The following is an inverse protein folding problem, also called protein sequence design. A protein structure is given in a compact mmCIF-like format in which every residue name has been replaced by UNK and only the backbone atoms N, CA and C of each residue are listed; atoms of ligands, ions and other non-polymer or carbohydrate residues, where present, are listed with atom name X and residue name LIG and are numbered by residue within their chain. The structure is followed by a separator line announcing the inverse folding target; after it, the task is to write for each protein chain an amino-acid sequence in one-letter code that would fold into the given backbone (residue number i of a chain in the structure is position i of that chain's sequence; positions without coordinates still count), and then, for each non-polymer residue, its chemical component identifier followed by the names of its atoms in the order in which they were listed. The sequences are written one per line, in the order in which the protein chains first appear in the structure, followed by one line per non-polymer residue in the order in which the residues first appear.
data_IF_585088954031
#
_entry.id   IF_585088954031
#
_cell.length_a   1.000
_cell.length_b   1.000
_cell.length_c   1.000
_cell.angle_alpha   90.00
_cell.angle_beta   90.00
_cell.angle_gamma   90.00
#
_symmetry.space_group_name_H-M   'P 1'
#
loop_
_entity.id
_entity.type
_entity.pdbx_description
1 polymer ?
#
# COMPACT_ATOMS: atom_id res chain seq x y z
N UNK A 1 11.50 -2.94 16.12
CA UNK A 1 12.17 -4.22 14.59
C UNK A 1 13.05 -5.63 15.43
N UNK A 2 13.74 -5.21 16.48
CA UNK A 2 14.95 -5.97 16.48
C UNK A 2 15.06 -7.73 16.59
N UNK A 3 13.68 -8.32 16.92
CA UNK A 3 12.91 -9.16 16.85
C UNK A 3 12.90 -10.13 15.63
N UNK A 4 13.10 -9.24 14.32
CA UNK A 4 12.18 -9.73 13.18
C UNK A 4 13.64 -9.00 12.31
N UNK A 5 14.73 -8.91 12.42
CA UNK A 5 15.68 -8.82 11.81
C UNK A 5 16.10 -9.92 10.89
N UNK A 6 16.22 -10.05 9.74
CA UNK A 6 16.10 -10.75 8.73
C UNK A 6 15.29 -11.71 8.62
N UNK A 7 14.09 -11.36 9.10
CA UNK A 7 12.89 -12.03 9.35
C UNK A 7 12.25 -12.39 7.82
N UNK A 8 11.86 -11.59 7.37
CA UNK A 8 11.11 -11.40 5.99
C UNK A 8 11.45 -11.33 4.41
N UNK A 9 11.02 -12.07 3.69
CA UNK A 9 11.37 -11.81 2.84
C UNK A 9 10.86 -10.86 1.25
N UNK A 10 9.71 -10.42 1.93
CA UNK A 10 8.89 -9.91 1.28
C UNK A 10 8.63 -8.11 1.98
N UNK A 11 8.54 -7.02 1.67
CA UNK A 11 7.97 -5.84 2.51
C UNK A 11 7.11 -5.26 1.29
N UNK A 12 5.89 -4.85 1.38
CA UNK A 12 4.37 -3.93 0.42
C UNK A 12 4.68 -2.40 1.39
N UNK A 13 5.63 -1.56 0.98
CA UNK A 13 5.45 -0.31 1.75
C UNK A 13 4.19 0.56 1.22
N UNK A 14 3.30 1.14 2.12
CA UNK A 14 1.86 1.64 1.32
C UNK A 14 1.97 2.93 2.28
N UNK A 15 2.61 3.33 3.09
CA UNK A 15 2.60 4.50 3.57
C UNK A 15 2.51 5.81 3.15
N UNK A 16 1.89 6.63 2.70
CA UNK A 16 1.76 7.80 1.90
C UNK A 16 2.63 8.99 2.61
N UNK A 17 3.43 8.60 4.08
CA UNK A 17 4.36 10.16 4.44
C UNK A 17 5.64 9.63 4.53
N UNK A 18 6.45 10.83 4.56
CA UNK A 18 7.58 10.42 4.88
C UNK A 18 8.31 9.33 5.76
N UNK A 19 8.87 8.75 5.70
CA UNK A 19 9.18 7.79 6.74
C UNK A 19 10.70 7.29 6.21
N UNK A 20 11.24 6.92 7.15
CA UNK A 20 12.72 6.41 7.20
C UNK A 20 12.66 4.56 6.73
N UNK A 21 13.40 3.98 5.63
CA UNK A 21 13.49 2.79 5.66
C UNK A 21 14.48 2.06 6.25
N UNK A 22 15.56 2.24 6.36
CA UNK A 22 16.11 1.58 7.34
C UNK A 22 15.86 0.74 8.35
N UNK A 23 15.20 0.98 9.18
CA UNK A 23 14.34 0.12 10.11
C UNK A 23 13.67 -1.51 9.30
N UNK A 24 13.23 -0.91 8.09
CA UNK A 24 12.66 -1.87 7.39
C UNK A 24 13.17 -2.84 6.03
N UNK A 25 14.41 -2.18 6.06
CA UNK A 25 15.58 -3.04 5.47
C UNK A 25 16.21 -3.70 6.02
N UNK A 26 16.05 -3.29 7.41
CA UNK A 26 16.89 -4.28 8.51
C UNK A 26 16.46 -5.71 8.56
N UNK A 27 15.17 -5.18 8.76
CA UNK A 27 14.11 -6.99 8.94
C UNK A 27 14.19 -7.83 7.64
N UNK A 28 14.66 -7.21 6.44
CA UNK A 28 15.17 -7.81 5.39
C UNK A 28 15.22 -9.37 5.30
N UNK A 29 15.74 -10.28 4.95
CA UNK A 29 16.33 -11.71 5.00
C UNK A 29 17.33 -10.67 3.63
N UNK A 30 18.83 -11.45 3.75
CA UNK A 30 19.53 -11.74 2.24
C UNK A 30 18.71 -12.20 1.41
N UNK A 31 18.61 -11.07 0.12
CA UNK A 31 18.46 -10.91 -1.07
C UNK A 31 16.58 -10.35 -1.04
N UNK A 32 16.29 -10.34 0.35
CA UNK A 32 14.67 -9.50 0.28
C UNK A 32 14.54 -8.65 -0.53
N UNK A 33 12.95 -7.99 -0.33
CA UNK A 33 12.58 -7.33 -1.39
C UNK A 33 11.66 -6.05 -0.73
N UNK A 34 11.79 -5.15 -0.67
CA UNK A 34 10.91 -3.65 -0.79
C UNK A 34 10.33 -3.44 -1.45
N UNK A 35 9.05 -3.22 -1.80
CA UNK A 35 8.41 -2.64 -2.66
C UNK A 35 7.89 -1.62 -2.43
N UNK A 36 7.95 -0.27 -3.07
CA UNK A 36 7.23 0.83 -2.82
C UNK A 36 5.78 1.36 -4.06
N UNK A 37 4.87 1.19 -3.28
CA UNK A 37 3.60 1.44 -3.25
C UNK A 37 2.45 2.23 -3.46
N UNK A 38 3.87 3.52 -2.39
CA UNK A 38 3.28 5.08 -2.16
C UNK A 38 4.00 5.93 -3.30
N UNK A 39 3.42 7.29 -2.99
CA UNK A 39 4.21 8.10 -3.64
C UNK A 39 4.84 9.45 -2.93
N UNK A 40 5.46 9.28 -1.56
CA UNK A 40 5.88 10.36 -0.85
C UNK A 40 7.49 11.20 -1.56
N UNK A 41 7.45 12.37 -1.47
CA UNK A 41 8.11 13.45 -1.95
C UNK A 41 9.68 12.84 -1.77
N UNK A 42 10.11 11.96 -0.98
CA UNK A 42 11.61 11.76 -0.27
C UNK A 42 11.22 10.78 0.08
N UNK A 43 12.42 9.52 -0.40
CA UNK A 43 12.68 8.46 0.78
C UNK A 43 14.01 8.17 1.20
N UNK A 44 14.55 8.18 2.41
CA UNK A 44 16.18 8.04 2.44
C UNK A 44 16.17 6.52 3.40
N UNK A 45 17.53 6.10 3.39
CA UNK A 45 18.08 5.06 3.30
C UNK A 45 19.48 4.93 3.36
N UNK A 46 20.30 4.16 4.23
CA UNK A 46 21.78 3.88 4.01
C UNK A 46 21.83 2.66 3.03
N UNK A 47 22.78 2.79 2.11
CA UNK A 47 23.01 2.19 0.84
C UNK A 47 23.67 0.96 1.13
N UNK A 48 24.31 0.82 2.56
CA UNK A 48 24.89 -0.08 3.02
C UNK A 48 23.89 -1.15 3.39
N UNK A 49 22.73 -0.93 3.80
CA UNK A 49 21.26 -2.07 4.28
C UNK A 49 21.39 -2.90 3.29
N UNK A 50 21.65 -2.29 1.60
CA UNK A 50 21.18 -3.01 0.64
C UNK A 50 22.56 -3.79 0.37
N UNK A 51 23.73 -3.50 -0.05
CA UNK A 51 25.28 -4.08 -0.23
C UNK A 51 25.29 -5.30 0.75
N UNK A 52 25.24 -5.30 1.94
CA UNK A 52 25.69 -6.21 3.02
C UNK A 52 24.83 -7.56 2.44
N UNK A 53 23.48 -7.21 2.17
CA UNK A 53 22.59 -7.83 2.10
C UNK A 53 22.04 -8.70 1.06
N UNK A 54 22.56 -8.00 -0.24
CA UNK A 54 22.01 -7.78 -1.76
C UNK A 54 20.46 -7.99 -1.71
N UNK A 55 19.78 -6.79 -0.79
CA UNK A 55 18.84 -6.32 -0.98
C UNK A 55 18.04 -5.64 -1.68
N UNK A 56 16.75 -6.12 -2.14
CA UNK A 56 16.49 -4.65 -3.52
C UNK A 56 15.57 -3.86 -2.85
N UNK A 57 15.39 -2.67 -3.37
CA UNK A 57 13.99 -1.69 -3.27
C UNK A 57 13.87 -1.46 -4.96
N UNK A 58 12.44 -1.45 -4.97
CA UNK A 58 11.49 -1.60 -6.14
C UNK A 58 10.58 -0.63 -5.97
N UNK A 59 9.46 -0.11 -7.21
CA UNK A 59 8.51 0.53 -7.24
C UNK A 59 7.21 -0.44 -8.07
N UNK A 60 6.32 0.07 -7.90
CA UNK A 60 5.14 -0.43 -8.67
C UNK A 60 4.07 0.30 -8.57
N UNK A 61 3.43 0.84 -9.48
CA UNK A 61 1.95 1.95 -9.31
C UNK A 61 0.58 0.78 -9.38
N UNK A 62 0.62 0.77 -10.88
CA UNK A 62 -0.59 0.29 -11.46
C UNK A 62 -0.16 -0.91 -12.19
N UNK A 63 -1.04 -2.14 -12.17
CA UNK A 63 -0.95 -3.11 -13.31
C UNK A 63 -1.52 -3.33 -14.28
N UNK A 64 -1.39 -3.96 -15.71
CA UNK A 64 -1.70 -4.28 -16.62
C UNK A 64 -3.31 -4.45 -17.01
N UNK A 65 -4.00 -4.35 -17.94
CA UNK A 65 -5.39 -5.30 -17.92
C UNK A 65 -5.57 -6.26 -17.79
N UNK A 66 -4.62 -7.13 -18.59
CA UNK A 66 -4.30 -8.42 -18.16
C UNK A 66 -4.15 -8.19 -16.55
N UNK A 67 -3.21 -7.79 -16.05
CA UNK A 67 -3.28 -8.14 -14.82
C UNK A 67 -4.53 -8.02 -13.78
N UNK A 68 -5.21 -6.97 -13.98
CA UNK A 68 -5.88 -6.43 -12.93
C UNK A 68 -6.79 -7.15 -13.50
N UNK A 69 -7.20 -8.08 -14.56
CA UNK A 69 -8.13 -9.28 -14.84
C UNK A 69 -8.26 -10.29 -13.82
N UNK A 70 -6.68 -10.93 -14.66
CA UNK A 70 -6.26 -12.16 -13.12
C UNK A 70 -6.56 -12.16 -11.64
N UNK A 71 -6.38 -10.59 -11.62
CA UNK A 71 -6.43 -10.21 -9.98
C UNK A 71 -7.96 -10.19 -9.60
N UNK A 72 -8.80 -9.73 -10.46
CA UNK A 72 -10.32 -10.06 -9.95
C UNK A 72 -10.52 -10.93 -9.76
N UNK A 73 -10.24 -11.98 -10.55
CA UNK A 73 -10.90 -13.38 -10.85
C UNK A 73 -10.49 -14.06 -9.52
N UNK A 74 -8.82 -14.02 -9.02
CA UNK A 74 -8.45 -14.55 -8.31
C UNK A 74 -9.35 -14.08 -6.35
N UNK A 75 -9.54 -12.55 -6.34
CA UNK A 75 -10.33 -11.88 -5.38
C UNK A 75 -11.78 -12.78 -5.86
N UNK A 76 -12.35 -12.67 -6.56
CA UNK A 76 -13.76 -13.41 -6.58
C UNK A 76 -13.76 -14.84 -5.77
N UNK A 77 -13.02 -15.72 -6.90
CA UNK A 77 -12.60 -16.71 -6.00
C UNK A 77 -12.25 -17.16 -4.80
N UNK A 78 -11.50 -16.39 -4.26
CA UNK A 78 -11.24 -16.60 -2.98
C UNK A 78 -11.64 -15.22 -1.88
N UNK A 79 -13.05 -14.80 -2.37
CA UNK A 79 -13.46 -14.11 -1.70
C UNK A 79 -13.28 -12.82 -0.51
N UNK A 80 -12.03 -12.18 -1.22
CA UNK A 80 -11.49 -11.07 -1.09
C UNK A 80 -11.81 -9.65 -1.50
N UNK A 81 -12.75 -9.23 -0.25
CA UNK A 81 -13.22 -7.89 -0.49
C UNK A 81 -12.53 -6.39 0.37
N UNK A 82 -12.96 -5.56 -0.28
CA UNK A 82 -11.93 -4.12 0.39
C UNK A 82 -13.41 -4.46 1.41
N UNK A 83 -12.82 -3.76 2.65
CA UNK A 83 -13.62 -3.17 3.58
C UNK A 83 -14.00 -1.70 2.93
N UNK A 84 -15.32 -1.36 3.12
CA UNK A 84 -15.81 0.12 2.35
C UNK A 84 -17.18 0.66 3.76
N UNK A 85 -16.55 2.09 3.54
CA UNK A 85 -18.22 2.71 4.21
C UNK A 85 -18.81 3.20 2.48
N UNK A 86 -19.62 3.03 2.12
CA UNK A 86 -20.67 3.46 0.86
C UNK A 86 -21.32 4.80 1.74
N UNK A 87 -20.94 5.68 0.54
CA UNK A 87 -21.37 7.43 1.03
C UNK A 87 -21.82 7.98 -0.59
N UNK A 88 -23.43 8.99 -0.31
CA UNK A 88 -23.85 9.57 -1.53
C UNK A 88 -23.04 10.65 -2.05
N UNK A 89 -23.23 11.16 -3.22
CA UNK A 89 -22.56 11.55 -3.61
C UNK A 89 -22.15 13.39 -3.44
N UNK A 90 -23.42 13.99 -2.21
CA UNK A 90 -22.99 14.85 -1.01
C UNK A 90 -22.63 14.98 -0.51
N UNK A 91 -22.11 14.07 -0.62
CA UNK A 91 -20.75 13.69 1.14
C UNK A 91 -19.90 13.63 0.47
N UNK A 92 -19.21 14.19 -0.79
CA UNK A 92 -17.87 13.83 -1.24
C UNK A 92 -16.53 14.20 -0.66
N UNK A 93 -17.16 15.91 -0.21
CA UNK A 93 -15.93 16.42 0.41
C UNK A 93 -15.91 16.37 1.87
N UNK A 94 -16.37 16.02 3.07
CA UNK A 94 -16.62 15.33 4.03
C UNK A 94 -15.61 13.86 3.64
N UNK A 95 -16.48 12.86 3.15
CA UNK A 95 -15.54 11.84 3.07
C UNK A 95 -14.03 12.26 2.84
N UNK A 96 -14.06 12.88 2.02
CA UNK A 96 -12.63 13.61 1.66
C UNK A 96 -11.57 14.32 2.76
N UNK A 97 -12.16 15.39 3.85
CA UNK A 97 -11.68 15.88 5.13
C UNK A 97 -11.35 14.46 6.10
N UNK A 98 -12.01 13.56 6.09
CA UNK A 98 -12.13 12.81 7.17
C UNK A 98 -10.99 11.65 6.36
N UNK A 99 -10.78 10.96 5.16
CA UNK A 99 -9.74 10.80 4.57
C UNK A 99 -8.50 10.83 4.94
N UNK A 100 -8.53 12.20 4.54
CA UNK A 100 -6.84 13.16 5.27
C UNK A 100 -6.66 12.61 6.55
N UNK A 101 -7.78 12.75 7.22
CA UNK A 101 -7.50 12.29 8.88
C UNK A 101 -7.24 11.05 9.68
N UNK A 102 -6.96 9.86 8.17
CA UNK A 102 -7.31 8.62 8.52
C UNK A 102 -9.04 7.82 8.84
N UNK A 103 -9.80 8.97 9.05
CA UNK A 103 -11.16 8.43 9.83
C UNK A 103 -11.91 7.59 8.89
N UNK A 104 -11.52 6.35 8.39
CA UNK A 104 -12.54 5.34 7.47
C UNK A 104 -11.66 3.95 7.86
N UNK A 105 -12.60 3.08 7.71
CA UNK A 105 -11.90 1.85 7.45
C UNK A 105 -12.57 0.86 6.47
N UNK A 106 -12.12 0.89 5.35
CA UNK A 106 -10.58 0.92 4.89
C UNK A 106 -10.65 2.04 3.70
N UNK A 107 -11.94 1.82 3.19
CA UNK A 107 -12.54 3.11 1.95
C UNK A 107 -13.50 3.42 1.41
N UNK A 108 -13.64 4.75 1.24
CA UNK A 108 -15.17 5.30 0.95
C UNK A 108 -15.60 4.69 -0.72
N UNK A 109 -16.34 4.54 -0.21
CA UNK A 109 -17.21 4.18 -2.23
C UNK A 109 -18.04 4.51 -2.19
N UNK A 110 -18.24 5.89 -3.36
CA UNK A 110 -19.66 6.54 -3.49
C UNK A 110 -20.85 6.04 -4.32
N UNK A 111 -21.90 5.91 -3.87
CA UNK A 111 -23.33 5.02 -4.69
C UNK A 111 -23.46 6.01 -5.65
N UNK A 112 -22.87 6.10 -6.52
CA UNK A 112 -23.60 6.94 -7.55
C UNK A 112 -25.00 7.03 -8.29
N UNK A 113 -25.19 5.25 -8.49
CA UNK A 113 -26.90 5.57 -9.11
C UNK A 113 -28.06 6.00 -8.02
N UNK A 114 -27.90 5.32 -6.77
CA UNK A 114 -28.91 6.15 -5.96
C UNK A 114 -28.55 7.53 -5.17
N UNK A 115 -27.45 8.16 -5.34
CA UNK A 115 -27.57 9.60 -5.07
C UNK A 115 -27.11 10.78 -6.26
N UNK A 116 -27.04 10.61 -7.31
CA UNK A 116 -27.14 10.94 -8.61
C UNK A 116 -28.27 11.59 -8.68
N UNK A 117 -29.38 13.22 -8.42
CA UNK A 117 -30.06 13.18 -8.69
C UNK A 117 -30.17 14.78 -9.86
#
# INVERSE_FOLDING_TARGET
MEALVKSLDFIIDTASGEHPLDPYISILKTTGVLVVVCAPSELKFNPLGLLTEMRTITGSGVGGTKDIQEMLNFCAAHKIYPQIEVVPIQYANEALERLVKKDVKYRFVIDIENSLK
#
